data_IF_255486985107
#
_entry.id   IF_255486985107
#
_cell.length_a   1.000
_cell.length_b   1.000
_cell.length_c   1.000
_cell.angle_alpha   90.00
_cell.angle_beta   90.00
_cell.angle_gamma   90.00
#
_symmetry.space_group_name_H-M   'P 1'
#
loop_
_entity.id
_entity.type
_entity.pdbx_description
1 polymer ?
#
# COMPACT_ATOMS: atom_id res chain seq x y z
N UNK A 1 9.77 31.96 1.09
CA UNK A 1 10.33 32.63 2.13
C UNK A 1 9.97 32.26 3.17
N UNK A 2 9.25 30.76 3.81
CA UNK A 2 8.60 30.33 4.70
C UNK A 2 10.50 30.51 5.97
N UNK A 3 11.10 30.97 6.52
CA UNK A 3 11.68 30.36 7.45
C UNK A 3 11.10 29.76 8.65
N UNK A 4 11.48 28.18 8.80
CA UNK A 4 11.21 27.23 9.69
C UNK A 4 11.23 28.06 10.72
N UNK A 5 10.38 28.40 11.43
CA UNK A 5 10.90 28.36 13.23
C UNK A 5 10.53 27.17 13.79
N UNK A 6 11.90 27.04 14.00
CA UNK A 6 12.53 25.25 14.83
C UNK A 6 11.91 25.96 16.16
N UNK A 7 11.54 27.03 16.84
CA UNK A 7 11.20 27.48 18.30
C UNK A 7 9.96 27.00 18.62
N UNK A 8 8.88 26.91 17.77
CA UNK A 8 7.62 26.40 18.58
C UNK A 8 7.29 25.04 18.70
N UNK A 9 8.47 23.92 17.21
CA UNK A 9 8.24 22.45 17.66
C UNK A 9 8.10 21.94 18.97
N UNK A 10 9.10 22.71 20.07
CA UNK A 10 8.95 22.10 21.15
C UNK A 10 8.44 23.02 22.36
N UNK A 11 7.48 23.60 22.22
CA UNK A 11 6.84 24.44 23.26
C UNK A 11 6.28 23.85 24.12
N UNK A 12 6.51 23.68 25.62
CA UNK A 12 5.36 23.13 26.58
C UNK A 12 4.05 23.52 26.26
N UNK A 13 3.79 24.82 26.14
CA UNK A 13 2.61 25.11 26.34
C UNK A 13 1.47 24.86 24.64
N UNK A 14 2.07 24.95 24.09
CA UNK A 14 1.03 24.32 22.33
C UNK A 14 1.00 22.71 22.86
N UNK A 15 1.93 22.33 23.49
CA UNK A 15 1.33 20.30 23.94
C UNK A 15 0.88 20.25 25.14
N UNK A 16 0.60 21.38 26.03
CA UNK A 16 -0.48 21.35 27.20
C UNK A 16 -1.48 21.88 26.40
N UNK A 17 -1.88 23.02 25.89
CA UNK A 17 -3.14 23.15 25.12
C UNK A 17 -3.93 21.80 24.15
N UNK A 18 -2.32 21.35 23.65
CA UNK A 18 -3.41 20.24 22.66
C UNK A 18 -3.75 18.95 23.17
N UNK A 19 -2.71 18.88 24.76
CA UNK A 19 -3.66 17.74 25.45
C UNK A 19 -4.93 18.16 25.83
N UNK A 20 -4.81 19.58 26.19
CA UNK A 20 -5.95 20.02 27.09
C UNK A 20 -7.35 19.75 25.81
N UNK A 21 -7.44 20.16 24.89
CA UNK A 21 -8.17 19.85 23.57
C UNK A 21 -8.67 18.31 22.91
N UNK A 22 -7.44 17.53 23.73
CA UNK A 22 -7.40 16.55 23.26
C UNK A 22 -8.64 15.65 23.91
N UNK A 23 -9.06 16.10 25.37
CA UNK A 23 -9.55 15.46 26.32
C UNK A 23 -11.45 15.82 26.00
N UNK A 24 -11.34 17.16 25.14
CA UNK A 24 -12.85 17.81 25.16
C UNK A 24 -13.61 16.31 23.89
N UNK A 25 -15.03 16.58 23.61
CA UNK A 25 -15.70 15.90 22.60
C UNK A 25 -15.90 16.55 21.74
N UNK A 26 -15.69 18.05 21.60
CA UNK A 26 -15.55 19.15 20.88
C UNK A 26 -14.57 19.35 19.72
N UNK A 27 -13.41 18.87 20.14
CA UNK A 27 -12.44 18.82 19.31
C UNK A 27 -11.40 17.45 18.90
N UNK A 28 -10.79 17.68 17.78
CA UNK A 28 -9.84 16.56 17.38
C UNK A 28 -8.73 16.93 17.38
N UNK A 29 -7.73 16.79 17.90
CA UNK A 29 -6.21 17.21 17.66
C UNK A 29 -5.27 16.25 17.04
N UNK A 30 -5.15 16.53 15.86
CA UNK A 30 -3.68 15.75 15.29
C UNK A 30 -2.38 16.45 15.49
N UNK A 31 -1.77 15.54 15.75
CA UNK A 31 -0.15 15.94 15.97
C UNK A 31 1.01 15.23 14.57
N UNK A 32 1.74 16.27 14.02
CA UNK A 32 2.71 15.68 12.86
C UNK A 32 2.84 14.35 13.35
N UNK A 33 2.95 13.36 12.50
CA UNK A 33 4.19 12.41 12.74
C UNK A 33 5.53 12.59 12.99
N UNK A 34 6.35 11.96 13.88
CA UNK A 34 7.13 12.51 13.94
C UNK A 34 8.01 10.65 13.76
N UNK A 35 9.19 10.68 12.50
CA UNK A 35 9.66 9.32 12.58
C UNK A 35 10.23 8.52 13.57
N UNK A 36 10.12 7.28 14.13
CA UNK A 36 10.40 6.43 15.07
C UNK A 36 11.05 5.47 14.48
N UNK A 37 12.02 4.74 14.82
CA UNK A 37 12.62 3.49 14.54
C UNK A 37 12.83 2.70 16.00
N UNK A 38 12.47 2.75 16.83
CA UNK A 38 12.49 1.81 17.31
C UNK A 38 10.78 2.11 18.07
N UNK A 39 10.29 0.18 18.13
CA UNK A 39 8.62 -0.14 18.81
C UNK A 39 8.18 -0.92 20.07
N UNK A 40 8.44 -2.24 19.39
CA UNK A 40 8.25 -3.44 20.52
C UNK A 40 9.11 -3.92 20.37
N UNK A 41 9.64 -4.07 21.70
CA UNK A 41 10.95 -4.91 22.24
C UNK A 41 11.12 -6.30 22.00
N UNK A 42 12.08 -6.94 21.25
CA UNK A 42 11.96 -8.03 20.44
C UNK A 42 11.90 -9.39 22.56
N UNK A 43 12.47 -8.79 22.53
CA UNK A 43 12.94 -9.69 24.06
C UNK A 43 13.56 -11.14 23.58
N UNK A 44 14.66 -11.35 22.74
CA UNK A 44 15.19 -12.20 22.14
C UNK A 44 14.23 -13.29 21.77
N UNK A 45 13.48 -12.74 20.88
CA UNK A 45 12.75 -13.41 19.55
C UNK A 45 13.05 -13.67 18.63
N UNK A 46 13.07 -14.39 17.48
CA UNK A 46 13.86 -14.30 15.83
C UNK A 46 12.33 -13.04 15.90
N UNK A 47 12.65 -12.30 14.99
CA UNK A 47 12.57 -11.59 13.75
C UNK A 47 12.82 -12.13 12.49
N UNK A 48 11.33 -11.15 11.77
CA UNK A 48 11.50 -11.26 10.49
C UNK A 48 11.72 -9.89 9.56
N UNK A 49 12.10 -9.88 8.34
CA UNK A 49 12.72 -8.42 7.67
C UNK A 49 11.35 -8.17 6.96
N UNK A 50 10.59 -6.91 6.90
CA UNK A 50 9.87 -6.66 6.09
C UNK A 50 10.77 -5.23 5.09
N UNK A 51 10.00 -4.93 4.07
CA UNK A 51 10.49 -3.84 3.63
C UNK A 51 8.63 -2.92 3.22
N UNK A 52 8.59 -1.76 3.73
CA UNK A 52 7.95 -0.71 2.98
C UNK A 52 8.28 -0.13 1.90
N UNK A 53 7.21 0.47 0.88
CA UNK A 53 7.77 0.42 -0.63
C UNK A 53 6.98 1.74 -0.89
N UNK A 54 7.26 3.14 -1.46
CA UNK A 54 6.41 3.75 -1.75
C UNK A 54 7.19 4.16 -3.14
N UNK A 55 6.67 4.95 -4.36
CA UNK A 55 6.98 5.03 -5.96
C UNK A 55 6.13 6.84 -5.83
N UNK A 56 7.02 7.89 -6.10
CA UNK A 56 6.52 8.34 -6.91
C UNK A 56 6.56 8.53 -8.50
N UNK A 57 5.54 8.70 -9.19
CA UNK A 57 5.99 8.59 -10.47
C UNK A 57 5.46 9.97 -11.70
N UNK A 58 5.80 10.21 -12.75
CA UNK A 58 5.26 10.81 -13.88
C UNK A 58 4.25 10.92 -13.84
N UNK A 59 3.44 10.05 -13.50
CA UNK A 59 1.76 9.72 -14.05
C UNK A 59 1.35 8.14 -13.72
N UNK A 60 0.14 7.63 -14.19
CA UNK A 60 -0.70 6.59 -13.52
C UNK A 60 -0.39 5.02 -14.54
N UNK A 61 0.18 5.55 -15.26
CA UNK A 61 0.44 4.62 -16.73
C UNK A 61 1.38 3.69 -16.51
N UNK A 62 1.41 2.81 -15.94
CA UNK A 62 2.87 1.84 -15.81
C UNK A 62 3.18 1.66 -16.98
N UNK A 63 2.96 1.94 -18.06
CA UNK A 63 3.82 1.49 -18.91
C UNK A 63 4.51 2.70 -19.71
N UNK A 64 3.85 4.09 -19.75
CA UNK A 64 4.47 5.02 -20.19
C UNK A 64 4.90 6.01 -19.33
N UNK A 65 4.89 5.82 -17.87
CA UNK A 65 4.84 6.69 -17.28
C UNK A 65 6.25 6.49 -16.05
N UNK A 66 7.11 7.50 -15.70
CA UNK A 66 8.32 6.72 -14.80
C UNK A 66 8.40 6.91 -13.71
N UNK A 67 9.49 6.53 -12.92
CA UNK A 67 9.32 6.67 -11.85
C UNK A 67 10.22 7.20 -11.42
N UNK A 68 9.99 8.76 -10.49
CA UNK A 68 11.03 9.89 -10.25
C UNK A 68 11.19 9.82 -8.94
N UNK A 69 10.76 8.64 -7.77
CA UNK A 69 11.52 8.60 -6.66
C UNK A 69 11.08 7.12 -6.12
N UNK A 70 11.73 7.01 -5.28
CA UNK A 70 11.61 5.81 -4.48
C UNK A 70 12.18 5.81 -3.04
N UNK A 71 10.85 5.27 -1.84
CA UNK A 71 11.57 5.16 -0.93
C UNK A 71 11.38 3.85 -0.05
N UNK A 72 12.26 3.21 1.07
CA UNK A 72 12.02 1.73 1.38
C UNK A 72 12.18 1.95 2.92
N UNK A 73 11.35 2.02 3.28
CA UNK A 73 12.08 1.28 5.01
C UNK A 73 11.63 0.09 4.98
N UNK A 74 13.26 -0.72 5.81
CA UNK A 74 13.15 -2.23 5.92
C UNK A 74 12.90 -2.08 7.70
N UNK A 75 12.55 -2.75 7.86
CA UNK A 75 11.51 -3.37 9.76
C UNK A 75 11.64 -4.19 10.26
N UNK A 76 12.12 -4.68 11.03
CA UNK A 76 12.32 -5.99 12.14
C UNK A 76 10.77 -6.22 12.29
N UNK A 77 10.37 -7.22 12.21
CA UNK A 77 8.68 -7.75 13.33
C UNK A 77 8.54 -9.29 13.53
N UNK A 78 7.88 -9.40 14.90
CA UNK A 78 7.97 -10.54 15.33
C UNK A 78 6.82 -11.22 14.47
N UNK A 79 6.71 -13.07 14.89
CA UNK A 79 5.71 -13.66 14.33
C UNK A 79 3.82 -13.15 15.06
N UNK A 80 3.97 -12.50 15.94
CA UNK A 80 2.54 -11.57 15.82
C UNK A 80 2.20 -10.70 15.21
N UNK A 81 3.13 -10.02 14.43
CA UNK A 81 3.12 -8.86 13.97
C UNK A 81 3.27 -7.80 14.00
N UNK A 82 3.86 -8.17 15.85
CA UNK A 82 4.39 -6.81 16.14
C UNK A 82 5.78 -6.09 15.95
N UNK A 83 6.02 -5.29 15.17
CA UNK A 83 6.90 -3.99 14.55
C UNK A 83 8.05 -4.12 15.37
N UNK A 84 9.32 -4.53 15.72
CA UNK A 84 10.08 -4.20 16.49
C UNK A 84 11.37 -2.70 16.24
N UNK A 85 11.41 -2.54 15.37
CA UNK A 85 12.39 -1.50 14.61
C UNK A 85 12.52 -1.50 13.56
N UNK A 86 13.06 -0.16 12.81
CA UNK A 86 13.71 0.07 11.77
C UNK A 86 15.16 -0.15 11.67
N UNK A 87 15.25 -1.18 10.67
CA UNK A 87 16.93 -1.75 10.39
C UNK A 87 17.62 -0.55 9.11
N UNK A 88 17.01 -0.15 8.31
CA UNK A 88 17.72 0.52 6.98
C UNK A 88 16.96 1.19 6.55
N UNK A 89 16.71 2.37 5.87
CA UNK A 89 16.00 3.52 5.10
C UNK A 89 17.09 3.89 3.60
N UNK A 90 16.20 3.34 2.26
CA UNK A 90 16.72 4.03 1.18
C UNK A 90 15.50 4.85 0.85
N UNK A 91 16.03 5.63 0.00
CA UNK A 91 15.54 6.75 -0.60
C UNK A 91 16.09 7.23 -1.68
N UNK A 92 15.62 7.61 -3.19
CA UNK A 92 16.48 7.46 -4.10
C UNK A 92 15.77 8.58 -5.08
N UNK A 93 16.25 9.54 -6.30
CA UNK A 93 15.91 9.74 -7.31
C UNK A 93 16.01 9.22 -8.27
N UNK A 94 15.02 9.47 -9.88
CA UNK A 94 15.57 8.97 -10.60
C UNK A 94 15.05 10.26 -11.84
N UNK A 95 15.88 10.83 -12.88
CA UNK A 95 15.67 11.19 -13.59
C UNK A 95 14.97 11.33 -14.97
N UNK A 96 13.59 11.66 -15.36
CA UNK A 96 12.99 10.94 -16.21
C UNK A 96 12.90 10.67 -17.52
N UNK A 97 12.91 10.55 -18.60
CA UNK A 97 13.40 10.75 -19.59
C UNK A 97 12.53 11.46 -20.58
N UNK A 98 11.77 12.25 -20.10
CA UNK A 98 11.01 13.77 -20.23
C UNK A 98 10.49 14.82 -19.11
N UNK A 99 9.85 15.81 -19.46
CA UNK A 99 10.11 16.80 -18.16
C UNK A 99 8.51 16.24 -17.22
N UNK A 100 8.64 16.55 -15.85
CA UNK A 100 7.69 15.90 -15.25
C UNK A 100 6.78 16.92 -15.53
N UNK A 101 5.37 16.34 -15.48
CA UNK A 101 4.18 17.01 -15.73
C UNK A 101 4.04 18.48 -14.34
N UNK A 102 3.50 19.34 -14.66
CA UNK A 102 3.63 20.13 -13.71
C UNK A 102 2.40 19.76 -12.38
N UNK A 103 1.22 19.44 -12.90
CA UNK A 103 0.38 18.64 -11.95
C UNK A 103 1.31 17.25 -10.78
N UNK A 104 2.25 17.09 -11.59
CA UNK A 104 2.73 16.22 -10.50
C UNK A 104 3.82 16.63 -9.75
N UNK A 105 4.74 17.70 -10.35
CA UNK A 105 5.28 18.38 -9.54
C UNK A 105 4.69 19.33 -8.13
N UNK A 106 3.46 19.72 -8.55
CA UNK A 106 2.66 20.46 -7.76
C UNK A 106 2.09 19.67 -6.50
N UNK A 107 1.39 18.11 -7.06
CA UNK A 107 1.32 17.19 -5.91
C UNK A 107 2.52 16.70 -4.88
N UNK A 108 3.46 16.44 -5.82
CA UNK A 108 4.71 16.02 -4.80
C UNK A 108 6.09 16.92 -4.39
N UNK A 109 6.01 17.50 -5.04
CA UNK A 109 7.40 18.88 -5.06
C UNK A 109 8.09 18.31 -5.24
N UNK A 110 8.52 17.87 -6.41
CA UNK A 110 9.39 17.17 -6.87
C UNK A 110 9.58 17.71 -8.71
N UNK A 111 10.73 18.39 -8.62
CA UNK A 111 10.79 19.17 -10.09
C UNK A 111 11.63 18.83 -10.99
N UNK A 112 12.46 19.21 -12.17
CA UNK A 112 13.12 18.38 -12.84
C UNK A 112 14.52 18.96 -12.39
N UNK A 113 14.89 19.88 -11.82
CA UNK A 113 15.90 20.12 -11.48
C UNK A 113 16.28 19.61 -9.67
N UNK A 114 15.34 18.50 -8.73
CA UNK A 114 15.78 17.93 -8.02
C UNK A 114 15.98 16.83 -8.67
N UNK A 115 15.56 16.09 -9.72
CA UNK A 115 15.71 15.05 -10.24
C UNK A 115 17.04 14.65 -11.22
N UNK A 116 17.59 15.62 -11.64
CA UNK A 116 18.24 16.23 -13.04
C UNK A 116 19.81 15.45 -12.27
N UNK A 117 20.39 14.44 -13.16
CA UNK A 117 21.27 13.65 -13.18
C UNK A 117 21.11 12.76 -12.40
N UNK A 118 19.75 12.15 -11.50
CA UNK A 118 20.09 11.08 -10.51
C UNK A 118 19.16 10.08 -11.36
N UNK A 119 20.21 8.34 -10.74
CA UNK A 119 19.60 7.33 -11.11
C UNK A 119 19.81 6.62 -10.01
N UNK A 120 18.75 5.79 -10.01
CA UNK A 120 18.58 4.84 -8.21
C UNK A 120 19.19 3.50 -9.35
N UNK A 121 20.25 3.29 -8.70
CA UNK A 121 21.35 2.36 -8.88
C UNK A 121 20.13 0.82 -8.81
N UNK A 122 20.09 -0.03 -9.61
CA UNK A 122 19.41 -1.39 -9.08
C UNK A 122 19.99 -2.56 -8.19
N UNK A 123 21.72 -2.08 -8.47
CA UNK A 123 22.13 -3.23 -7.34
C UNK A 123 22.03 -2.89 -5.85
N UNK A 124 21.88 -1.53 -5.92
CA UNK A 124 21.87 -1.02 -4.15
C UNK A 124 20.67 -1.49 -3.90
N UNK A 125 19.28 -1.06 -4.76
CA UNK A 125 17.71 -1.51 -4.54
C UNK A 125 17.59 -3.48 -4.34
N UNK A 126 18.46 -3.99 -5.02
CA UNK A 126 18.15 -5.58 -5.07
C UNK A 126 19.27 -6.02 -3.55
N UNK A 127 20.55 -5.47 -3.38
CA UNK A 127 21.08 -5.33 -1.79
C UNK A 127 20.20 -5.33 -0.51
N UNK A 128 19.45 -3.90 -0.82
CA UNK A 128 18.40 -3.81 -0.28
C UNK A 128 17.34 -4.58 -0.14
N UNK A 129 16.38 -5.02 -0.97
CA UNK A 129 16.01 -6.27 -0.90
C UNK A 129 15.92 -7.83 -0.58
N UNK A 130 17.19 -8.00 -0.20
CA UNK A 130 18.28 -8.96 -0.13
C UNK A 130 17.67 -10.39 0.83
N UNK A 131 16.88 -10.00 1.95
CA UNK A 131 16.68 -10.59 3.17
C UNK A 131 15.10 -10.35 3.52
N UNK A 132 14.80 -9.38 2.68
CA UNK A 132 12.86 -9.20 3.22
C UNK A 132 12.10 -10.23 2.71
N UNK A 133 11.64 -10.69 3.83
CA UNK A 133 10.45 -12.01 3.10
C UNK A 133 9.17 -11.23 2.97
N UNK A 134 8.97 -9.84 2.45
CA UNK A 134 7.51 -9.39 2.05
C UNK A 134 8.18 -7.73 2.00
N UNK A 135 7.54 -6.99 0.73
CA UNK A 135 7.46 -5.89 0.55
C UNK A 135 5.81 -5.42 0.51
N UNK A 136 5.53 -4.35 1.53
CA UNK A 136 4.54 -4.12 1.91
C UNK A 136 3.80 -2.56 0.92
N UNK A 137 3.30 -2.35 0.49
CA UNK A 137 2.50 -0.29 -0.31
C UNK A 137 1.50 -0.25 0.03
N UNK A 138 1.23 0.98 0.49
CA UNK A 138 -0.09 1.51 0.46
C UNK A 138 -0.98 1.48 -0.72
N UNK A 139 -1.98 0.66 -1.39
CA UNK A 139 -1.62 0.30 -3.03
C UNK A 139 -1.33 -0.21 -3.68
N UNK A 140 -0.36 -1.32 -2.89
CA UNK A 140 0.51 -2.22 -3.72
C UNK A 140 0.42 -2.20 -5.34
N UNK A 141 -1.29 -2.21 -5.73
CA UNK A 141 -1.29 -2.83 -7.41
C UNK A 141 -0.82 -1.73 -7.96
N UNK A 142 -0.50 -0.48 -7.60
CA UNK A 142 0.32 0.52 -8.05
C UNK A 142 1.69 0.44 -8.15
N UNK A 143 2.37 0.37 -6.93
CA UNK A 143 3.87 0.48 -6.76
C UNK A 143 4.70 -0.73 -6.97
N UNK A 144 3.89 -2.07 -6.96
CA UNK A 144 4.47 -3.40 -7.40
C UNK A 144 4.75 -3.10 -9.17
N UNK A 145 3.70 -2.98 -9.52
CA UNK A 145 3.79 -2.82 -11.41
C UNK A 145 5.03 -1.90 -11.86
N UNK A 146 5.06 -0.76 -11.16
CA UNK A 146 6.32 0.35 -11.28
C UNK A 146 7.75 -0.25 -11.30
N UNK A 147 7.47 -0.92 -9.74
CA UNK A 147 9.08 -1.84 -8.85
C UNK A 147 9.41 -2.66 -9.66
N UNK A 148 8.36 -3.48 -9.98
CA UNK A 148 8.72 -4.93 -11.30
C UNK A 148 9.45 -4.38 -12.42
N UNK A 149 8.74 -3.07 -13.06
CA UNK A 149 9.35 -3.20 -14.21
C UNK A 149 10.59 -2.40 -14.42
N UNK A 150 10.94 -1.76 -13.46
CA UNK A 150 12.25 -1.09 -13.20
C UNK A 150 13.64 -2.03 -12.08
N UNK A 151 12.90 -2.76 -11.12
CA UNK A 151 13.88 -3.48 -10.89
C UNK A 151 13.30 -4.76 -10.34
N UNK A 152 14.19 -6.08 -11.14
CA UNK A 152 13.16 -7.35 -11.18
C UNK A 152 13.17 -7.88 -9.89
N UNK A 153 14.19 -7.90 -9.02
CA UNK A 153 13.91 -8.67 -7.63
C UNK A 153 12.51 -8.34 -7.01
N UNK A 154 11.72 -7.57 -7.36
CA UNK A 154 10.63 -7.59 -7.01
C UNK A 154 9.64 -8.48 -7.19
N UNK A 155 9.85 -9.22 -8.40
CA UNK A 155 9.21 -10.20 -9.12
C UNK A 155 9.53 -11.57 -8.46
N UNK A 156 10.28 -11.50 -7.47
CA UNK A 156 10.68 -12.86 -6.74
C UNK A 156 10.04 -12.37 -4.89
N UNK A 157 9.64 -11.34 -4.71
CA UNK A 157 9.17 -11.29 -3.66
C UNK A 157 7.89 -11.19 -2.93
N UNK A 158 7.45 -11.65 -2.05
CA UNK A 158 5.78 -11.67 -1.51
C UNK A 158 5.40 -10.19 -1.17
N UNK A 159 4.31 -9.52 -2.03
CA UNK A 159 4.13 -8.19 -1.39
C UNK A 159 2.21 -8.32 -0.84
N UNK A 160 2.30 -7.38 0.00
CA UNK A 160 0.98 -7.22 0.67
C UNK A 160 0.69 -5.62 0.70
N UNK A 161 -0.64 -5.50 0.33
CA UNK A 161 -1.12 -4.09 0.01
C UNK A 161 -1.90 -3.52 1.72
N UNK A 162 -1.32 -2.69 1.90
CA UNK A 162 -2.36 -2.19 3.44
C UNK A 162 -3.73 -1.42 2.67
N UNK A 163 -3.90 -1.07 1.83
CA UNK A 163 -5.46 -0.45 1.52
C UNK A 163 -6.40 -1.56 1.38
N UNK A 164 -5.96 -2.85 0.74
CA UNK A 164 -6.88 -3.84 0.48
C UNK A 164 -6.91 -5.32 1.33
N UNK A 165 -5.80 -5.59 2.10
CA UNK A 165 -5.86 -6.61 2.69
C UNK A 165 -6.21 -6.12 4.43
N UNK A 166 -6.49 -5.44 4.47
CA UNK A 166 -7.39 -4.78 6.06
C UNK A 166 -8.52 -4.29 5.84
N UNK A 167 -8.90 -4.78 6.42
CA UNK A 167 -10.54 -4.03 6.21
C UNK A 167 -10.66 -3.08 7.50
N UNK A 168 -10.23 -1.94 7.01
CA UNK A 168 -10.25 -0.63 7.89
C UNK A 168 -11.54 -0.23 8.65
N UNK A 169 -12.73 -0.35 7.33
CA UNK A 169 -13.78 -0.02 8.10
C UNK A 169 -14.36 -0.73 9.34
N UNK A 170 -14.11 -2.04 8.97
CA UNK A 170 -14.31 -3.32 10.01
C UNK A 170 -13.69 -2.87 11.48
N UNK A 171 -12.30 -2.03 11.58
CA UNK A 171 -11.33 -1.94 12.58
C UNK A 171 -12.13 -0.55 13.05
N UNK A 172 -12.98 0.26 12.09
CA UNK A 172 -13.44 1.32 12.88
C UNK A 172 -12.93 2.71 12.47
N UNK A 173 -12.22 2.54 10.97
CA UNK A 173 -12.03 3.70 10.53
C UNK A 173 -12.92 4.24 9.00
N UNK A 174 -12.71 5.73 8.85
CA UNK A 174 -13.92 5.49 7.91
C UNK A 174 -13.29 5.41 6.77
N UNK A 175 -12.18 5.41 6.13
CA UNK A 175 -11.43 4.63 5.04
C UNK A 175 -10.44 4.17 5.03
N UNK A 176 -9.55 3.97 3.74
CA UNK A 176 -8.20 2.99 3.51
C UNK A 176 -7.24 3.95 3.21
N UNK A 177 -7.93 5.37 2.50
CA UNK A 177 -6.54 6.64 2.60
C UNK A 177 -5.56 6.52 3.42
N UNK A 178 -4.30 6.66 2.80
CA UNK A 178 -3.10 6.05 4.52
C UNK A 178 -3.37 7.92 5.03
N UNK A 179 -3.69 9.06 4.41
CA UNK A 179 -3.84 10.21 5.34
C UNK A 179 -5.16 9.95 6.72
N UNK A 180 -6.18 9.38 5.79
CA UNK A 180 -7.40 8.93 6.79
C UNK A 180 -7.21 8.11 7.61
N UNK A 181 -6.33 7.09 7.67
CA UNK A 181 -5.76 5.84 8.31
C UNK A 181 -5.02 7.05 9.45
N UNK A 182 -4.20 7.36 9.47
CA UNK A 182 -3.05 8.28 10.27
C UNK A 182 -4.04 9.07 10.96
N UNK A 183 -5.01 9.86 10.59
CA UNK A 183 -5.49 10.83 11.08
C UNK A 183 -6.00 10.12 12.18
N UNK A 184 -7.19 8.84 11.60
CA UNK A 184 -7.93 7.77 12.69
C UNK A 184 -6.39 7.73 13.87
N UNK A 185 -5.56 7.32 13.85
CA UNK A 185 -4.80 7.11 15.19
C UNK A 185 -3.71 8.74 15.76
N UNK A 186 -4.18 9.63 15.08
CA UNK A 186 -4.27 10.86 16.15
C UNK A 186 -3.17 12.12 15.32
N UNK A 187 -2.51 11.46 13.86
CA UNK A 187 -1.31 12.03 13.53
C UNK A 187 -2.17 12.80 11.85
N UNK A 188 -1.09 13.66 11.49
CA UNK A 188 -0.87 14.14 10.07
C UNK A 188 0.93 13.86 9.86
N UNK A 189 0.39 13.99 8.41
CA UNK A 189 1.92 13.48 7.40
C UNK A 189 1.96 14.90 6.78
N UNK A 190 2.97 15.42 5.71
CA UNK A 190 3.54 15.25 4.30
C UNK A 190 2.83 14.64 3.76
N UNK A 191 1.89 14.03 3.02
CA UNK A 191 1.74 12.96 1.74
C UNK A 191 2.34 13.83 0.01
N UNK A 192 2.60 12.42 -0.29
CA UNK A 192 3.37 12.40 -1.87
C UNK A 192 4.57 12.52 -1.68
N UNK A 193 5.75 12.52 -0.56
CA UNK A 193 6.90 12.09 -0.48
C UNK A 193 6.90 10.82 -0.43
N UNK A 194 7.56 9.92 -1.09
CA UNK A 194 7.63 8.56 -0.74
C UNK A 194 8.06 7.99 0.57
N UNK A 195 8.93 8.74 1.33
CA UNK A 195 9.93 8.16 2.56
C UNK A 195 8.77 8.57 3.71
N UNK A 196 8.24 9.87 3.20
CA UNK A 196 6.62 9.96 4.51
C UNK A 196 5.93 9.29 4.37
N UNK A 197 5.05 9.17 3.43
CA UNK A 197 4.19 8.07 2.97
C UNK A 197 5.01 6.46 3.77
N UNK A 198 6.31 5.95 3.58
CA UNK A 198 6.59 5.00 3.85
C UNK A 198 6.47 4.81 5.74
N UNK A 199 6.87 6.15 6.17
CA UNK A 199 6.76 6.30 7.63
C UNK A 199 5.38 6.62 8.19
N UNK A 200 4.15 6.98 7.84
CA UNK A 200 3.05 7.07 7.72
C UNK A 200 2.50 5.56 7.60
N UNK A 201 2.90 4.82 6.83
CA UNK A 201 2.47 3.35 6.36
C UNK A 201 3.23 1.97 7.67
N UNK A 202 4.32 2.78 8.07
CA UNK A 202 5.06 1.93 9.36
C UNK A 202 4.21 2.36 10.76
N UNK A 203 3.95 3.29 10.79
CA UNK A 203 3.22 4.28 12.05
C UNK A 203 1.58 2.85 12.09
N UNK A 204 0.98 3.42 11.20
CA UNK A 204 -0.29 2.42 10.63
C UNK A 204 -0.57 0.93 11.15
N UNK A 205 0.68 0.78 10.41
CA UNK A 205 0.74 -0.87 10.17
C UNK A 205 1.68 -1.34 11.78
N UNK A 206 1.84 -0.88 12.53
CA UNK A 206 1.62 -0.58 14.21
C UNK A 206 1.11 -0.46 14.57
N UNK A 207 0.39 0.24 14.27
CA UNK A 207 -1.24 0.59 15.43
C UNK A 207 -1.85 -0.74 15.66
N UNK A 208 -2.40 -0.94 16.94
CA UNK A 208 -2.95 -1.80 17.26
C UNK A 208 -4.50 -1.43 17.27
N UNK A 209 -5.13 -2.48 16.65
CA UNK A 209 -6.29 -2.26 16.18
C UNK A 209 -7.41 -2.42 17.23
N UNK A 210 -8.17 -1.40 17.90
CA UNK A 210 -9.20 -1.47 18.97
C UNK A 210 -10.00 -2.20 19.50
N UNK A 211 -10.85 -3.14 18.06
CA UNK A 211 -11.74 -4.26 18.48
C UNK A 211 -10.81 -5.99 17.88
N UNK A 212 -9.46 -5.80 17.98
CA UNK A 212 -9.06 -7.05 18.01
C UNK A 212 -7.56 -6.90 19.25
N UNK A 213 -7.14 -5.99 19.16
CA UNK A 213 -6.01 -5.68 20.56
C UNK A 213 -4.97 -6.32 19.74
N UNK A 214 -4.49 -6.19 18.34
CA UNK A 214 -3.27 -6.96 17.63
C UNK A 214 -2.96 -5.60 16.73
N UNK A 215 -1.63 -5.65 16.27
CA UNK A 215 -1.08 -4.57 15.41
C UNK A 215 -2.12 -4.57 13.82
N UNK A 216 -2.01 -3.99 13.20
CA UNK A 216 -2.54 -3.92 12.11
C UNK A 216 -1.64 -4.84 10.63
N UNK A 217 -0.61 -4.99 10.59
CA UNK A 217 0.31 -5.81 10.23
C UNK A 217 0.23 -7.33 10.43
N UNK A 218 -0.40 -7.27 11.55
CA UNK A 218 -0.70 -9.00 11.91
C UNK A 218 -2.08 -9.02 11.02
N UNK A 219 -3.21 -8.95 10.96
CA UNK A 219 -4.39 -9.21 10.36
C UNK A 219 -3.90 -8.69 8.77
N UNK A 220 -3.14 -7.94 8.17
CA UNK A 220 -2.03 -8.04 6.87
C UNK A 220 -1.72 -9.12 6.88
N UNK A 221 -0.82 -9.51 7.43
CA UNK A 221 0.15 -10.93 7.74
C UNK A 221 -0.36 -12.20 6.96
N UNK A 222 -1.42 -11.90 7.91
CA UNK A 222 -2.65 -13.14 8.14
C UNK A 222 -3.44 -13.48 6.49
N UNK A 223 -3.77 -12.24 6.04
CA UNK A 223 -4.35 -11.91 5.13
C UNK A 223 -3.31 -12.16 3.34
N UNK A 224 -2.26 -11.61 3.72
CA UNK A 224 -1.15 -11.94 2.46
C UNK A 224 -1.02 -13.11 2.17
N UNK A 225 -0.93 -14.08 3.50
CA UNK A 225 -0.85 -15.62 3.18
C UNK A 225 -1.72 -16.51 2.66
N UNK A 226 -2.77 -16.19 2.71
CA UNK A 226 -4.09 -16.71 2.15
C UNK A 226 -4.20 -16.47 0.54
N UNK A 227 -4.45 -17.75 -0.10
CA UNK A 227 -4.87 -17.54 -1.59
C UNK A 227 -6.17 -16.53 -1.72
N UNK A 228 -5.75 -16.10 -3.00
CA UNK A 228 -6.91 -14.84 -3.59
C UNK A 228 -7.53 -16.09 -4.98
N UNK A 229 -8.57 -16.04 -4.96
CA UNK A 229 -9.01 -16.73 -6.51
C UNK A 229 -9.50 -15.92 -7.11
N UNK A 230 -8.83 -14.76 -8.05
CA UNK A 230 -9.63 -14.67 -9.44
C UNK A 230 -10.65 -15.23 -10.28
N UNK A 231 -11.71 -14.77 -10.03
CA UNK A 231 -12.76 -15.28 -11.15
C UNK A 231 -13.00 -14.18 -12.18
N UNK A 232 -13.02 -14.85 -13.73
CA UNK A 232 -13.35 -13.87 -14.74
C UNK A 232 -14.86 -14.47 -15.82
N UNK A 233 -15.41 -12.89 -15.12
CA UNK A 233 -16.69 -13.51 -16.18
C UNK A 233 -16.61 -12.98 -17.44
N UNK A 234 -15.90 -13.55 -18.48
CA UNK A 234 -15.48 -13.68 -19.65
C UNK A 234 -16.99 -13.67 -20.56
N UNK A 235 -17.26 -12.86 -21.76
CA UNK A 235 -18.38 -12.90 -22.48
C UNK A 235 -19.39 -12.60 -21.47
N UNK A 236 -19.64 -12.33 -20.30
CA UNK A 236 -21.27 -11.98 -19.98
C UNK A 236 -21.50 -10.77 -20.58
N UNK A 237 -23.18 -10.98 -20.19
CA UNK A 237 -23.95 -10.12 -21.23
C UNK A 237 -23.49 -8.81 -20.84
N UNK A 238 -23.44 -7.65 -21.55
CA UNK A 238 -23.48 -6.64 -21.21
C UNK A 238 -24.70 -5.71 -20.43
N UNK A 239 -25.53 -6.21 -20.31
CA UNK A 239 -26.87 -5.60 -19.60
C UNK A 239 -26.82 -6.26 -18.81
N UNK A 240 -26.14 -7.23 -17.69
CA UNK A 240 -25.83 -7.69 -16.84
C UNK A 240 -24.76 -6.77 -16.10
N UNK A 241 -24.18 -5.90 -16.85
CA UNK A 241 -23.07 -5.15 -16.40
C UNK A 241 -23.14 -4.48 -14.75
N UNK A 242 -23.95 -4.21 -14.31
CA UNK A 242 -24.44 -3.45 -13.17
C UNK A 242 -25.04 -4.31 -12.22
N UNK A 243 -25.34 -5.62 -12.68
CA UNK A 243 -25.40 -6.68 -11.09
C UNK A 243 -23.71 -7.15 -11.02
N UNK A 244 -23.29 -6.95 -12.27
CA UNK A 244 -21.00 -7.52 -12.12
C UNK A 244 -20.53 -6.12 -10.94
N UNK A 245 -20.86 -5.15 -11.44
CA UNK A 245 -20.43 -4.20 -10.43
C UNK A 245 -21.23 -3.88 -8.98
N UNK A 246 -22.53 -4.19 -8.90
CA UNK A 246 -22.81 -4.52 -7.12
C UNK A 246 -22.55 -5.60 -6.75
N UNK A 247 -22.32 -6.14 -7.11
CA UNK A 247 -21.24 -7.66 -6.75
C UNK A 247 -19.94 -7.24 -6.39
N UNK A 248 -19.28 -6.16 -6.82
CA UNK A 248 -17.81 -6.33 -6.55
C UNK A 248 -16.69 -6.37 -7.76
N UNK A 249 -17.64 -6.48 -8.65
CA UNK A 249 -16.26 -7.13 -10.15
C UNK A 249 -15.98 -5.78 -10.88
N UNK A 250 -14.65 -5.89 -11.13
CA UNK A 250 -13.95 -4.69 -12.09
C UNK A 250 -13.58 -5.28 -13.35
N UNK A 251 -13.87 -3.99 -14.09
CA UNK A 251 -13.20 -4.69 -15.58
C UNK A 251 -12.07 -4.57 -15.42
N UNK A 252 -11.40 -5.32 -16.26
CA UNK A 252 -10.06 -5.23 -17.22
C UNK A 252 -10.23 -4.92 -18.44
N UNK A 253 -9.74 -4.41 -19.20
CA UNK A 253 -9.70 -3.67 -20.34
C UNK A 253 -8.91 -4.30 -21.70
N UNK A 254 -7.69 -5.61 -20.59
CA UNK A 254 -6.93 -6.25 -21.83
C UNK A 254 -5.70 -5.49 -22.21
N UNK A 255 -5.29 -4.02 -21.81
CA UNK A 255 -4.48 -3.19 -22.05
C UNK A 255 -2.82 -3.94 -21.41
N UNK A 256 -2.71 -4.75 -20.40
CA UNK A 256 -2.18 -5.01 -19.52
C UNK A 256 -1.95 -6.47 -19.93
N UNK A 257 -2.61 -7.31 -20.67
CA UNK A 257 -2.85 -8.61 -21.02
C UNK A 257 -3.46 -9.44 -20.29
N UNK A 258 -4.20 -9.25 -19.42
CA UNK A 258 -5.13 -10.02 -18.98
C UNK A 258 -6.34 -10.14 -19.88
N UNK A 259 -7.35 -11.22 -19.60
CA UNK A 259 -8.65 -10.98 -20.23
C UNK A 259 -9.33 -9.59 -20.11
N UNK A 260 -9.61 -9.46 -21.68
CA UNK A 260 -10.63 -8.28 -21.30
C UNK A 260 -12.09 -8.50 -21.22
N UNK A 261 -12.05 -8.05 -20.18
CA UNK A 261 -13.17 -8.89 -19.24
C UNK A 261 -13.83 -8.57 -17.62
N UNK A 262 -14.81 -8.83 -17.20
CA UNK A 262 -15.42 -8.63 -15.66
C UNK A 262 -14.34 -9.44 -14.88
N UNK A 263 -13.62 -9.10 -13.74
CA UNK A 263 -13.16 -10.24 -12.93
C UNK A 263 -13.94 -9.40 -11.32
N UNK A 264 -13.38 -10.58 -10.29
CA UNK A 264 -13.47 -10.18 -8.71
C UNK A 264 -12.29 -11.61 -8.54
N UNK A 265 -11.78 -10.68 -7.33
CA UNK A 265 -11.09 -11.15 -6.39
C UNK A 265 -11.63 -11.90 -5.13
N UNK A 266 -12.07 -12.76 -4.85
CA UNK A 266 -12.80 -14.08 -3.44
C UNK A 266 -11.86 -14.89 -3.18
N UNK A 267 -12.10 -14.84 -1.48
CA UNK A 267 -11.24 -15.85 -0.54
C UNK A 267 -11.60 -17.06 -1.35
N UNK A 268 -10.34 -18.16 -1.68
CA UNK A 268 -10.36 -19.48 -1.93
C UNK A 268 -12.04 -20.45 -1.20
N UNK A 269 -12.85 -20.17 -0.15
CA UNK A 269 -14.09 -20.85 0.60
C UNK A 269 -15.17 -20.10 -0.14
N UNK A 270 -15.26 -18.60 -0.44
CA UNK A 270 -15.69 -18.00 -1.40
C UNK A 270 -16.15 -18.54 -2.97
N UNK A 271 -15.05 -19.49 -3.47
CA UNK A 271 -15.26 -19.46 -4.84
C UNK A 271 -16.47 -20.07 -5.82
N UNK A 272 -16.94 -21.16 -4.73
CA UNK A 272 -18.13 -22.01 -5.29
C UNK A 272 -18.92 -20.96 -5.23
N UNK A 273 -19.65 -20.32 -4.43
CA UNK A 273 -20.08 -19.67 -3.94
C UNK A 273 -20.62 -18.43 -5.44
N UNK A 274 -19.59 -17.84 -5.51
CA UNK A 274 -19.54 -17.02 -6.43
C UNK A 274 -19.53 -17.76 -8.14
N UNK A 275 -19.09 -18.68 -8.63
CA UNK A 275 -19.13 -19.54 -9.92
C UNK A 275 -20.65 -20.04 -9.67
N UNK A 276 -21.25 -19.97 -8.73
CA UNK A 276 -22.71 -20.63 -8.74
C UNK A 276 -23.65 -18.96 -8.86
N UNK A 277 -23.40 -18.01 -8.77
CA UNK A 277 -23.92 -16.41 -9.01
C UNK A 277 -23.08 -16.20 -10.51
N UNK A 278 -22.53 -16.56 -10.99
CA UNK A 278 -21.87 -16.74 -12.49
C UNK A 278 -23.13 -17.54 -13.65
N UNK A 279 -23.00 -18.38 -12.62
CA UNK A 279 -24.24 -19.86 -13.39
C UNK A 279 -25.38 -19.24 -14.10
N UNK A 280 -25.99 -18.69 -12.16
CA UNK A 280 -27.57 -18.60 -11.95
C UNK A 280 -28.12 -17.02 -12.92
N UNK A 281 -26.91 -16.35 -12.15
CA UNK A 281 -27.72 -15.00 -12.42
C UNK A 281 -27.05 -14.00 -13.71
N UNK A 282 -25.42 -14.75 -14.08
CA UNK A 282 -25.05 -13.74 -15.35
C UNK A 282 -24.77 -14.32 -16.22
N UNK A 283 -25.15 -16.03 -16.77
CA UNK A 283 -25.14 -16.72 -17.92
C UNK A 283 -26.34 -17.27 -17.85
N UNK A 284 -27.03 -17.75 -16.53
CA UNK A 284 -28.25 -18.37 -16.68
C UNK A 284 -27.66 -19.96 -17.36
N UNK A 285 -26.93 -20.17 -17.41
CA UNK A 285 -26.31 -21.54 -17.92
C UNK A 285 -25.17 -22.35 -17.21
N UNK A 286 -25.15 -23.70 -17.29
CA UNK A 286 -24.00 -23.88 -16.84
C UNK A 286 -22.64 -23.40 -17.51
N UNK A 287 -21.64 -23.00 -17.21
CA UNK A 287 -20.19 -22.39 -17.51
C UNK A 287 -19.52 -23.19 -16.36
N UNK A 288 -18.35 -23.06 -16.96
CA UNK A 288 -16.89 -23.26 -16.26
C UNK A 288 -16.14 -21.63 -16.66
N UNK A 289 -16.61 -20.26 -15.43
CA UNK A 289 -15.28 -19.41 -15.37
C UNK A 289 -14.06 -19.67 -15.27
N UNK A 290 -13.19 -18.90 -16.26
CA UNK A 290 -11.47 -18.95 -15.29
C UNK A 290 -11.77 -18.62 -14.10
N UNK A 291 -11.06 -19.33 -13.53
CA UNK A 291 -10.24 -19.35 -11.95
C UNK A 291 -8.64 -19.40 -11.99
N UNK A 292 -8.28 -17.95 -11.32
CA UNK A 292 -7.27 -18.11 -11.34
C UNK A 292 -6.28 -18.05 -9.90
N UNK A 293 -6.09 -18.58 -9.00
CA UNK A 293 -4.95 -18.94 -7.69
C UNK A 293 -4.20 -17.77 -7.60
N UNK A 294 -3.93 -16.72 -6.57
CA UNK A 294 -3.33 -15.48 -6.53
C UNK A 294 -2.59 -15.71 -5.21
N UNK A 295 -1.51 -15.86 -5.11
CA UNK A 295 -0.73 -16.01 -4.20
C UNK A 295 0.35 -14.51 -3.44
N UNK A 296 0.81 -13.75 -2.44
CA UNK A 296 1.50 -12.71 -2.34
C UNK A 296 2.39 -12.53 -3.26
N UNK A 297 3.12 -13.85 -4.10
CA UNK A 297 3.87 -13.95 -4.82
C UNK A 297 3.45 -13.07 -6.59
N UNK A 298 2.26 -13.44 -6.42
CA UNK A 298 1.80 -12.97 -8.11
C UNK A 298 0.33 -12.23 -7.71
N UNK A 299 -0.09 -11.53 -6.58
CA UNK A 299 -1.01 -10.52 -6.72
C UNK A 299 -0.43 -9.22 -6.51
N UNK A 300 -1.45 -8.17 -7.36
CA UNK A 300 -0.79 -6.54 -7.38
C UNK A 300 -0.04 -6.72 -8.89
N UNK A 301 0.56 -7.81 -9.29
CA UNK A 301 1.70 -8.06 -10.27
C UNK A 301 0.54 -7.84 -11.68
N UNK A 302 1.27 -7.24 -13.10
CA UNK A 302 1.15 -7.78 -14.23
C UNK A 302 0.71 -9.50 -14.50
N UNK A 303 1.62 -9.76 -13.75
CA UNK A 303 1.50 -11.58 -14.10
C UNK A 303 0.56 -11.78 -12.95
N UNK A 304 -0.09 -11.73 -12.53
CA UNK A 304 -1.06 -11.95 -11.95
C UNK A 304 -2.73 -11.79 -12.34
#
# INVERSE_FOLDING_TARGET
MLQDDLSLQDDPGLAAMADTLARSTDYRVLRRLIPRTEFAPANGQPTRSGILLDVETTGLDQVRDEVIELAMIKFDYLPDGSITRVTDIFTAFNEPSRPIPPEITELTGITDEIVAGHRIDPDAVAAFAEDAVIVIAHNAGFDRKFSERYWPVFQHKAWGCSATEVDWRKHGFDGSRLGYLLAGAGFFHQAHRAIDDCHALLEILAFELPDLGEPALAVLLERARKKTMRIWAEQSPFDLKDELKRRGYRWSDGSDGRPKSWYIDVEESKRESEIEFLRKTIYMRDVEPRVQALSAMSRFSVRG
#
